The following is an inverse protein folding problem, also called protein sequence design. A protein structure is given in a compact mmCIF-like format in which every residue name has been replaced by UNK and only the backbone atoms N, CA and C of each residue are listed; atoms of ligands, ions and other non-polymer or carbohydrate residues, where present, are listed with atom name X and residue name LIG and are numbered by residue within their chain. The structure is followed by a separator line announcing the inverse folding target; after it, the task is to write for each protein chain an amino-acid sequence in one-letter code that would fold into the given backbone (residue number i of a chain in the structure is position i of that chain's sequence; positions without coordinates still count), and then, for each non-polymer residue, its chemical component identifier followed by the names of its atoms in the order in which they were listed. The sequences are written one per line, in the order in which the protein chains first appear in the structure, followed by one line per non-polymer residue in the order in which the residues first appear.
data_IF_389140753890
#
_entry.id   IF_389140753890
#
_cell.length_a   1.000
_cell.length_b   1.000
_cell.length_c   1.000
_cell.angle_alpha   90.00
_cell.angle_beta   90.00
_cell.angle_gamma   90.00
#
_symmetry.space_group_name_H-M   'P 1'
#
loop_
_entity.id
_entity.type
_entity.pdbx_description
1 polymer ?
#
# COMPACT_ATOMS: atom_id res chain seq x y z
N UNK A 1 -1.13 12.01 -12.47
CA UNK A 1 -1.83 12.31 -11.45
C UNK A 1 -1.77 11.37 -10.27
N UNK A 2 -0.94 11.32 -9.89
CA UNK A 2 -0.26 9.86 -8.97
C UNK A 2 -1.17 9.51 -7.72
N UNK A 3 -0.81 8.64 -7.25
CA UNK A 3 -1.48 7.64 -5.90
C UNK A 3 -0.99 8.66 -4.63
N UNK A 4 -2.43 9.15 -4.07
CA UNK A 4 -1.70 9.49 -2.54
C UNK A 4 -2.13 8.51 -1.32
N UNK A 5 -1.40 8.41 -0.76
CA UNK A 5 -2.13 7.72 0.88
C UNK A 5 -3.36 7.33 1.12
N UNK A 6 -4.16 8.65 0.58
CA UNK A 6 -5.93 7.73 0.77
C UNK A 6 -6.03 7.27 -0.48
N UNK A 7 -5.35 7.08 -1.36
CA UNK A 7 -5.96 5.91 -2.44
C UNK A 7 -5.81 4.61 -1.96
N UNK A 8 -6.16 3.81 -0.80
CA UNK A 8 -5.82 2.94 -0.42
C UNK A 8 -6.44 1.70 -1.29
N UNK A 9 -7.16 1.56 -1.84
CA UNK A 9 -7.81 0.51 -2.64
C UNK A 9 -6.52 0.36 -4.28
N UNK A 10 -6.22 1.47 -4.76
CA UNK A 10 -5.47 1.38 -5.75
C UNK A 10 -4.28 1.31 -5.57
N UNK A 11 -3.66 1.98 -4.63
CA UNK A 11 -1.89 1.66 -3.91
C UNK A 11 -2.35 -0.41 -3.11
N UNK A 12 -3.40 -0.88 -3.29
CA UNK A 12 -3.09 -2.21 -3.11
C UNK A 12 -3.12 -3.33 -4.08
N UNK A 13 -3.97 -2.48 -5.39
CA UNK A 13 -3.64 -3.32 -5.86
C UNK A 13 -2.41 -3.52 -7.00
N UNK A 14 -1.86 -1.57 -7.52
CA UNK A 14 -0.45 -1.90 -7.42
C UNK A 14 0.57 -3.04 -6.86
N UNK A 15 0.47 -2.55 -5.44
CA UNK A 15 1.18 -4.05 -4.92
C UNK A 15 0.74 -5.19 -4.88
N UNK A 16 -0.16 -5.80 -5.04
CA UNK A 16 -0.37 -7.10 -5.54
C UNK A 16 0.02 -7.26 -6.76
N UNK A 17 -0.23 -6.55 -8.02
CA UNK A 17 1.16 -6.71 -9.48
C UNK A 17 2.27 -6.50 -9.18
N UNK A 18 2.85 -5.95 -8.19
CA UNK A 18 4.23 -6.08 -7.89
C UNK A 18 4.50 -7.07 -7.33
N UNK A 19 3.69 -7.25 -6.06
CA UNK A 19 3.94 -8.24 -5.18
C UNK A 19 3.13 -9.32 -5.04
N UNK A 20 2.79 -10.35 -6.17
CA UNK A 20 1.78 -10.97 -5.82
C UNK A 20 2.02 -12.66 -5.12
N UNK A 21 3.04 -12.75 -5.03
CA UNK A 21 3.29 -14.19 -3.69
C UNK A 21 3.31 -12.82 -2.27
N UNK A 22 3.46 -11.93 -2.05
CA UNK A 22 3.01 -11.26 -0.63
C UNK A 22 1.67 -11.98 -0.04
N UNK A 23 2.09 -11.83 1.56
CA UNK A 23 1.07 -12.17 2.32
C UNK A 23 0.33 -10.97 2.79
N UNK A 24 -0.33 -10.28 3.03
CA UNK A 24 -0.74 -8.92 3.10
C UNK A 24 -0.94 -8.82 4.79
N UNK A 25 -1.55 -10.26 5.29
CA UNK A 25 -1.46 -10.46 6.71
C UNK A 25 -0.09 -10.70 7.25
N UNK A 26 0.99 -11.06 6.67
CA UNK A 26 1.99 -10.84 7.05
C UNK A 26 3.31 -9.88 6.76
N UNK A 27 2.91 -8.96 6.57
CA UNK A 27 3.22 -7.42 5.85
C UNK A 27 3.27 -6.61 7.14
N UNK A 28 4.61 -6.25 7.23
CA UNK A 28 4.81 -4.98 8.68
C UNK A 28 4.87 -3.64 8.03
N UNK A 29 3.94 -2.64 8.27
CA UNK A 29 4.20 -1.16 7.80
C UNK A 29 5.38 -0.55 7.66
N UNK A 30 6.47 -0.51 8.05
CA UNK A 30 7.84 -0.02 7.69
C UNK A 30 8.15 -1.13 6.09
N UNK A 31 7.74 -2.33 5.75
CA UNK A 31 7.49 -2.71 4.74
C UNK A 31 6.85 -2.51 3.41
N UNK A 32 5.34 -2.34 4.07
CA UNK A 32 4.57 -1.85 3.19
C UNK A 32 4.32 0.00 2.86
N UNK A 33 5.05 0.33 4.07
CA UNK A 33 5.51 1.83 3.62
C UNK A 33 6.71 1.45 2.48
N UNK A 34 7.70 1.22 2.42
CA UNK A 34 8.41 0.92 1.37
C UNK A 34 8.09 0.65 0.25
N UNK A 35 7.41 -0.07 0.18
CA UNK A 35 6.78 -0.85 -1.02
C UNK A 35 5.95 0.09 -1.59
N UNK A 36 5.15 1.31 -1.02
CA UNK A 36 3.93 2.56 -1.48
C UNK A 36 4.92 3.55 -2.27
N UNK A 37 6.02 3.75 -1.34
CA UNK A 37 6.83 5.01 -1.59
C UNK A 37 7.52 4.62 -3.28
N UNK A 38 8.03 3.05 -3.31
CA UNK A 38 8.53 2.33 -4.56
C UNK A 38 7.57 2.45 -6.16
N UNK A 39 6.56 2.94 -5.38
CA UNK A 39 5.61 2.61 -6.26
C UNK A 39 5.59 3.73 -7.40
N UNK A 40 6.02 3.25 -8.77
CA UNK A 40 6.10 4.38 -9.56
C UNK A 40 5.05 5.72 -9.76
N UNK A 41 3.79 4.90 -9.67
CA UNK A 41 3.21 5.76 -9.43
C UNK A 41 2.40 6.55 -8.75
N UNK A 42 2.80 6.66 -7.21
CA UNK A 42 3.15 7.05 -6.05
C UNK A 42 3.24 8.41 -5.91
N UNK A 43 2.88 9.46 -5.86
CA UNK A 43 2.88 11.07 -5.61
C UNK A 43 2.70 11.95 -4.69
N UNK A 44 2.64 11.23 -3.35
CA UNK A 44 2.51 12.29 -2.06
C UNK A 44 3.91 12.26 -0.98
N UNK A 45 3.89 13.00 -0.25
CA UNK A 45 5.34 12.90 0.92
C UNK A 45 5.06 11.43 1.51
N UNK A 46 5.98 11.07 1.78
CA UNK A 46 6.92 9.86 2.69
C UNK A 46 6.29 9.89 3.96
N UNK A 47 6.43 11.79 4.44
CA UNK A 47 6.26 12.15 5.91
C UNK A 47 4.92 12.12 6.04
N UNK A 48 3.55 12.33 5.21
CA UNK A 48 2.24 12.01 5.40
C UNK A 48 1.51 10.80 5.39
N UNK A 49 2.78 9.32 5.95
CA UNK A 49 2.16 8.26 6.34
C UNK A 49 2.14 8.32 7.92
N UNK A 50 0.74 8.04 8.08
CA UNK A 50 0.68 7.35 9.51
C UNK A 50 0.07 5.95 9.54
N UNK A 51 0.09 5.24 10.63
CA UNK A 51 -0.04 3.70 10.72
C UNK A 51 -1.69 3.23 9.91
N UNK A 52 -2.68 4.46 10.85
CA UNK A 52 -4.09 4.01 10.14
C UNK A 52 -4.09 4.05 8.65
N UNK A 53 -3.00 4.70 8.24
CA UNK A 53 -3.29 4.99 6.22
C UNK A 53 -2.54 3.81 5.96
N UNK A 54 -1.42 2.98 6.65
CA UNK A 54 -0.85 1.67 6.14
C UNK A 54 -1.90 0.79 6.64
N UNK A 55 -2.93 1.08 7.34
CA UNK A 55 -3.78 -0.38 8.31
C UNK A 55 -4.61 -0.41 6.77
N UNK A 56 -4.86 0.74 6.10
CA UNK A 56 -6.34 0.87 5.37
C UNK A 56 -6.05 0.46 4.47
N UNK A 57 -4.68 0.70 3.74
CA UNK A 57 -3.78 -0.01 2.57
C UNK A 57 -3.62 -1.55 2.75
N UNK A 58 -3.41 -1.83 3.86
CA UNK A 58 -2.91 -3.52 3.88
C UNK A 58 -4.63 -4.64 3.89
N UNK A 59 -5.57 -3.43 4.97
CA UNK A 59 -7.11 -4.08 5.09
C UNK A 59 -7.92 -4.33 3.83
N UNK A 60 -7.55 -3.27 2.46
CA UNK A 60 -7.80 -3.47 0.84
C UNK A 60 -7.19 -3.91 0.36
N UNK A 61 -6.44 -4.17 0.68
CA UNK A 61 -5.21 -5.84 0.34
C UNK A 61 -5.81 -6.95 0.48
N UNK A 62 -6.10 -7.16 1.62
CA UNK A 62 -5.98 -8.70 2.53
C UNK A 62 -7.79 -8.44 1.65
N UNK A 63 -8.72 -7.83 1.49
CA UNK A 63 -10.05 -7.73 1.06
C UNK A 63 -10.25 -8.21 -0.18
N UNK A 64 -8.91 -7.70 -1.07
CA UNK A 64 -8.84 -8.46 -2.59
C UNK A 64 -8.43 -9.76 -2.85
N UNK A 65 -7.81 -10.02 -1.93
CA UNK A 65 -7.27 -11.62 -1.63
C UNK A 65 -8.27 -12.63 -1.12
N UNK A 66 -9.15 -12.29 -0.38
CA UNK A 66 -10.12 -13.62 0.20
C UNK A 66 -11.37 -13.39 -0.26
#
# INVERSE_FOLDING_TARGET
MGYRWTDSLELALDLMEEHPDADPLKLHFPELMQWVIALDNFDDDPKHCGERVLEAIQLAWISEVD
#
